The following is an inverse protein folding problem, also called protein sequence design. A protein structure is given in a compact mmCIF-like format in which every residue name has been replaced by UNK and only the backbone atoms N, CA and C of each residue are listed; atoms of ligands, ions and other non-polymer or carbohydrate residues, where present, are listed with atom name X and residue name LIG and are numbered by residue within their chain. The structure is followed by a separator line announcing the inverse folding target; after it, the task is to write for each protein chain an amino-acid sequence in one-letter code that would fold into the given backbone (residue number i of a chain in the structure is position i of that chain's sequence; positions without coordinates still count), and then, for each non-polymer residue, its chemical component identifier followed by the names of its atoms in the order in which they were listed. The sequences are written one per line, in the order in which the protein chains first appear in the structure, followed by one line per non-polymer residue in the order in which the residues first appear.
data_IF_626537006655
#
_entry.id   IF_626537006655
#
_cell.length_a   1.000
_cell.length_b   1.000
_cell.length_c   1.000
_cell.angle_alpha   90.00
_cell.angle_beta   90.00
_cell.angle_gamma   90.00
#
_symmetry.space_group_name_H-M   'P 1'
#
loop_
_entity.id
_entity.type
_entity.pdbx_description
1 polymer ?
#
# COMPACT_ATOMS: atom_id res chain seq x y z
N UNK A 1 -12.11 17.26 -22.10
CA UNK A 1 -11.44 17.78 -21.05
C UNK A 1 -10.01 17.93 -21.28
N UNK A 2 -9.29 18.90 -21.38
CA UNK A 2 -8.20 19.20 -21.65
C UNK A 2 -7.29 18.40 -20.08
N UNK A 3 -6.36 17.44 -20.43
CA UNK A 3 -5.58 17.26 -19.27
C UNK A 3 -4.22 17.83 -19.44
N UNK A 4 -4.48 18.24 -17.67
CA UNK A 4 -3.21 19.04 -17.19
C UNK A 4 -2.03 18.49 -18.17
N UNK A 5 -1.00 19.64 -18.13
CA UNK A 5 -0.15 18.97 -19.13
C UNK A 5 0.82 18.04 -18.22
N UNK A 6 1.24 16.84 -18.45
CA UNK A 6 2.13 16.04 -17.07
C UNK A 6 3.43 17.21 -17.20
N UNK A 7 3.86 17.52 -16.09
CA UNK A 7 5.04 18.12 -15.85
C UNK A 7 6.11 16.77 -15.71
N UNK A 8 7.50 17.30 -16.17
CA UNK A 8 8.43 15.92 -16.56
C UNK A 8 9.13 15.30 -15.38
N UNK A 9 9.04 14.10 -15.47
CA UNK A 9 9.41 13.69 -14.22
C UNK A 9 11.01 13.53 -14.16
N UNK A 10 11.64 14.30 -13.12
CA UNK A 10 13.45 14.11 -13.12
C UNK A 10 14.04 12.85 -12.38
N UNK A 11 12.88 12.28 -11.98
CA UNK A 11 13.57 11.26 -11.29
C UNK A 11 13.80 9.72 -11.75
N UNK A 12 14.99 9.45 -12.07
CA UNK A 12 15.61 8.83 -12.51
C UNK A 12 16.12 7.12 -11.63
N UNK A 13 16.62 7.77 -10.23
CA UNK A 13 17.14 6.28 -9.53
C UNK A 13 16.38 6.67 -8.37
N UNK A 14 15.61 5.46 -7.92
CA UNK A 14 15.10 5.36 -6.84
C UNK A 14 15.40 4.54 -5.79
N UNK A 15 15.62 4.39 -4.52
CA UNK A 15 15.74 3.82 -3.89
C UNK A 15 14.81 2.75 -2.98
N UNK A 16 14.94 2.13 -2.74
CA UNK A 16 12.99 1.24 -1.93
C UNK A 16 13.73 0.97 -0.23
N UNK A 17 13.78 1.19 0.42
CA UNK A 17 14.14 0.37 2.01
C UNK A 17 13.68 -0.36 2.71
N UNK A 18 13.35 -1.46 2.82
CA UNK A 18 12.36 -2.37 3.36
C UNK A 18 11.66 -3.23 1.82
N UNK A 19 13.09 -3.96 1.07
CA UNK A 19 12.06 -4.76 -0.14
C UNK A 19 11.02 -6.64 0.54
N UNK A 20 10.40 -6.22 1.37
CA UNK A 20 9.58 -7.07 1.85
C UNK A 20 8.43 -7.24 0.88
N UNK A 21 6.70 -7.46 0.46
CA UNK A 21 5.79 -7.74 0.23
C UNK A 21 6.04 -6.38 -1.11
N UNK A 22 5.85 -5.02 -0.03
CA UNK A 22 5.00 -4.18 -0.96
C UNK A 22 6.27 -3.97 -1.77
N UNK A 23 7.45 -3.40 -0.90
CA UNK A 23 8.70 -2.81 -1.28
C UNK A 23 9.39 -3.78 -2.53
N UNK A 24 9.01 -4.85 -2.98
CA UNK A 24 9.50 -5.82 -3.81
C UNK A 24 8.58 -5.38 -4.99
N UNK A 25 6.86 -5.03 -4.48
CA UNK A 25 6.22 -4.64 -5.71
C UNK A 25 6.47 -3.31 -6.48
N UNK A 26 6.62 -2.49 -5.51
CA UNK A 26 7.39 -1.22 -5.50
C UNK A 26 8.61 -0.78 -6.83
N UNK A 27 9.44 -1.61 -6.05
CA UNK A 27 10.61 -1.66 -7.05
C UNK A 27 10.70 -2.05 -8.32
N UNK A 28 9.66 -3.48 -8.19
CA UNK A 28 9.43 -3.67 -9.51
C UNK A 28 8.62 -2.88 -11.08
N UNK A 29 7.70 -2.27 -9.94
CA UNK A 29 7.04 -1.09 -10.41
C UNK A 29 7.51 -0.05 -11.75
N UNK A 30 8.97 0.74 -10.29
CA UNK A 30 9.39 1.23 -10.88
C UNK A 30 10.56 0.95 -12.20
N UNK A 31 11.34 -0.23 -11.70
CA UNK A 31 11.93 -0.65 -12.23
C UNK A 31 11.69 -1.19 -14.24
N UNK A 32 10.27 -1.49 -13.99
CA UNK A 32 9.03 -1.70 -15.47
C UNK A 32 8.84 -0.45 -16.14
N UNK A 33 9.15 0.61 -15.60
CA UNK A 33 8.96 2.35 -16.04
C UNK A 33 9.52 2.86 -16.20
N UNK A 34 11.55 2.18 -16.37
CA UNK A 34 12.28 2.74 -16.78
C UNK A 34 13.48 3.03 -15.44
N UNK A 35 12.69 3.06 -14.34
CA UNK A 35 13.93 4.21 -13.41
C UNK A 35 14.77 2.75 -12.97
N UNK A 36 16.06 3.44 -12.46
CA UNK A 36 17.04 2.69 -11.92
C UNK A 36 16.91 2.58 -10.24
N UNK A 37 16.84 1.06 -9.89
CA UNK A 37 16.29 0.68 -8.76
C UNK A 37 17.28 0.44 -7.94
N UNK A 38 17.46 1.01 -6.61
CA UNK A 38 18.03 0.00 -4.86
C UNK A 38 16.92 -0.54 -4.47
N UNK A 39 17.11 -1.86 -4.42
CA UNK A 39 16.64 -2.46 -3.35
C UNK A 39 16.78 -2.75 -2.33
N UNK A 40 16.89 -1.95 -1.01
CA UNK A 40 17.65 -2.38 0.25
C UNK A 40 17.03 -3.15 1.26
N UNK A 41 17.75 -4.09 1.87
CA UNK A 41 17.94 -5.25 2.98
C UNK A 41 18.63 -5.44 3.89
N UNK A 42 18.83 -5.31 5.04
CA UNK A 42 19.64 -6.15 5.95
C UNK A 42 20.30 -7.28 5.85
N UNK A 43 19.03 -8.21 5.33
CA UNK A 43 19.40 -9.53 5.08
C UNK A 43 19.14 -10.37 3.94
N UNK A 44 20.06 -10.91 3.29
CA UNK A 44 20.41 -11.76 2.41
C UNK A 44 18.78 -12.04 1.50
N UNK A 45 18.64 -13.01 2.73
CA UNK A 45 17.06 -13.99 2.81
C UNK A 45 16.00 -12.76 1.97
N UNK A 46 16.00 -12.06 2.16
CA UNK A 46 14.89 -10.43 1.79
C UNK A 46 15.29 -10.50 0.51
N UNK A 47 16.62 -10.17 0.02
CA UNK A 47 16.91 -9.98 -0.99
C UNK A 47 16.88 -11.03 -2.20
N UNK A 48 16.96 -12.46 -1.99
CA UNK A 48 16.44 -13.36 -2.64
C UNK A 48 15.12 -14.11 -2.88
N UNK A 49 14.30 -13.44 -1.72
CA UNK A 49 13.00 -13.26 -1.89
C UNK A 49 12.37 -12.31 -2.95
N UNK A 50 13.05 -11.19 -3.02
CA UNK A 50 12.31 -9.92 -3.63
C UNK A 50 13.12 -10.66 -4.95
N UNK A 51 13.84 -11.12 -5.35
CA UNK A 51 14.62 -11.51 -6.51
C UNK A 51 13.62 -12.56 -7.44
N UNK A 52 12.99 -13.69 -6.31
CA UNK A 52 12.49 -14.72 -6.91
C UNK A 52 10.90 -14.20 -7.18
N UNK A 53 10.37 -13.08 -6.58
CA UNK A 53 9.15 -12.06 -7.24
C UNK A 53 9.27 -11.80 -8.27
N UNK A 54 10.14 -10.83 -8.68
CA UNK A 54 10.67 -10.16 -9.74
C UNK A 54 10.96 -11.15 -11.03
N UNK A 55 11.41 -12.35 -10.46
CA UNK A 55 11.10 -13.00 -11.75
C UNK A 55 9.95 -13.56 -11.91
N UNK A 56 9.21 -13.93 -11.09
CA UNK A 56 7.64 -14.62 -10.82
C UNK A 56 6.76 -13.35 -11.81
N UNK A 57 6.76 -12.12 -11.70
CA UNK A 57 6.48 -11.37 -12.11
C UNK A 57 6.40 -11.17 -13.73
N UNK A 58 7.51 -11.18 -13.89
CA UNK A 58 8.22 -10.55 -15.03
C UNK A 58 8.22 -11.90 -16.15
N UNK A 59 7.78 -13.32 -15.10
CA UNK A 59 7.24 -14.38 -16.33
C UNK A 59 6.04 -13.99 -16.62
N UNK A 60 5.00 -13.37 -15.81
CA UNK A 60 3.62 -13.11 -15.78
C UNK A 60 3.19 -12.42 -16.90
N UNK A 61 4.23 -11.37 -16.78
CA UNK A 61 3.87 -10.10 -17.77
C UNK A 61 4.19 -10.42 -19.29
N UNK A 62 5.36 -11.46 -19.43
CA UNK A 62 5.74 -12.12 -20.67
C UNK A 62 4.49 -13.10 -21.20
N UNK A 63 4.37 -13.74 -20.35
CA UNK A 63 2.92 -14.86 -20.55
C UNK A 63 1.68 -13.95 -20.99
N UNK A 64 1.24 -13.31 -20.18
CA UNK A 64 0.30 -11.92 -20.91
C UNK A 64 0.64 -11.30 -21.72
N UNK A 65 1.40 -11.23 -22.43
CA UNK A 65 1.84 -10.38 -24.15
C UNK A 65 1.92 -9.08 -23.05
N UNK A 66 2.42 -8.52 -21.97
CA UNK A 66 2.50 -7.28 -21.29
C UNK A 66 3.58 -6.35 -21.92
N UNK A 67 4.75 -7.29 -21.53
CA UNK A 67 6.00 -7.14 -22.47
C UNK A 67 6.85 -8.24 -22.77
N UNK A 68 7.83 -7.92 -23.46
CA UNK A 68 8.33 -9.28 -24.41
C UNK A 68 9.70 -9.43 -23.45
N UNK A 69 10.43 -10.24 -23.94
CA UNK A 69 11.36 -10.61 -22.93
C UNK A 69 12.81 -9.83 -23.02
N UNK A 70 12.87 -8.88 -23.96
CA UNK A 70 13.80 -8.16 -24.13
C UNK A 70 13.65 -7.10 -22.92
N UNK A 71 12.08 -6.38 -23.25
CA UNK A 71 11.75 -5.34 -21.80
C UNK A 71 12.14 -6.49 -20.82
N UNK A 72 11.67 -7.20 -20.13
CA UNK A 72 11.94 -8.34 -19.24
C UNK A 72 13.41 -8.09 -18.27
N UNK A 73 14.47 -8.21 -19.83
CA UNK A 73 15.95 -7.96 -19.25
C UNK A 73 15.95 -7.24 -19.30
N UNK A 74 15.87 -5.85 -19.73
CA UNK A 74 15.53 -4.59 -19.31
C UNK A 74 15.60 -4.28 -17.67
N UNK A 75 14.36 -4.62 -17.57
CA UNK A 75 13.62 -4.48 -16.24
C UNK A 75 14.74 -5.12 -14.98
N UNK A 76 15.24 -6.46 -15.48
CA UNK A 76 16.27 -6.97 -14.62
C UNK A 76 17.68 -6.43 -14.41
N UNK A 77 18.09 -5.56 -15.33
CA UNK A 77 19.27 -4.67 -15.37
C UNK A 77 19.09 -3.27 -14.70
N UNK A 78 17.85 -2.73 -14.23
CA UNK A 78 17.51 -1.90 -13.33
C UNK A 78 17.36 -2.27 -12.24
N UNK A 79 17.44 -3.24 -11.52
CA UNK A 79 17.34 -3.40 -10.51
C UNK A 79 18.47 -3.76 -9.64
N UNK A 80 19.33 -3.11 -8.99
CA UNK A 80 20.37 -3.64 -8.06
C UNK A 80 19.88 -4.07 -6.69
N UNK A 81 20.82 -4.66 -5.65
CA UNK A 81 20.44 -4.85 -4.14
C UNK A 81 21.25 -4.43 -3.38
N UNK A 82 21.16 -3.86 -2.04
CA UNK A 82 21.97 -3.67 -1.38
C UNK A 82 22.21 -3.79 -0.04
N UNK A 83 22.80 -3.87 0.97
CA UNK A 83 22.74 -4.55 2.45
C UNK A 83 23.15 -3.27 2.92
N UNK A 84 24.49 -2.40 2.54
CA UNK A 84 24.71 -1.07 3.14
C UNK A 84 23.64 -0.54 3.08
N UNK A 85 23.27 0.37 3.73
CA UNK A 85 22.14 1.89 3.36
C UNK A 85 22.60 2.79 2.98
N UNK A 86 23.55 3.61 3.07
CA UNK A 86 24.37 4.65 2.65
C UNK A 86 24.63 4.12 1.26
N UNK A 87 25.55 2.96 0.60
CA UNK A 87 25.64 3.09 -0.63
C UNK A 87 24.40 2.85 -1.10
N UNK A 88 23.38 1.97 -0.53
CA UNK A 88 21.74 2.30 -1.07
C UNK A 88 21.28 3.55 -1.62
N UNK A 89 21.83 4.92 -1.02
CA UNK A 89 20.99 5.78 -1.07
C UNK A 89 21.84 7.26 -1.84
N UNK A 90 23.28 6.44 -1.90
CA UNK A 90 24.33 7.37 -2.56
C UNK A 90 23.88 8.41 -3.53
N UNK A 91 22.98 7.84 -4.86
CA UNK A 91 22.64 8.04 -6.01
C UNK A 91 21.07 8.56 -5.87
N UNK A 92 20.20 8.44 -4.72
CA UNK A 92 18.85 8.21 -4.54
C UNK A 92 18.75 9.96 -4.95
N UNK A 93 17.56 9.63 -6.16
CA UNK A 93 16.65 10.87 -6.35
C UNK A 93 15.33 10.95 -5.28
N UNK A 94 14.90 9.58 -5.11
CA UNK A 94 13.33 9.33 -4.41
C UNK A 94 13.92 7.79 -3.77
N UNK A 95 13.61 7.82 -2.37
CA UNK A 95 13.47 6.73 -1.22
C UNK A 95 11.92 6.85 -0.86
N UNK A 96 11.70 5.25 -1.25
CA UNK A 96 10.51 4.47 -0.63
C UNK A 96 10.99 4.15 0.49
N UNK A 97 10.58 4.25 1.66
CA UNK A 97 10.49 3.52 2.92
C UNK A 97 9.45 2.40 2.94
N UNK A 98 9.41 1.10 2.94
CA UNK A 98 8.59 -0.16 3.20
C UNK A 98 9.31 -0.70 4.90
N UNK A 99 9.52 -0.31 5.31
CA UNK A 99 9.81 -1.05 6.67
C UNK A 99 9.08 -1.42 7.55
N UNK A 100 8.98 -2.17 8.73
CA UNK A 100 7.32 -2.75 9.65
C UNK A 100 7.06 -1.45 9.91
N UNK A 101 5.46 -1.34 10.02
CA UNK A 101 4.73 -0.32 10.50
C UNK A 101 4.89 -0.02 11.82
N UNK A 102 6.04 0.10 12.35
CA UNK A 102 6.64 0.64 13.85
C UNK A 102 6.78 2.10 14.03
N UNK A 103 6.30 2.85 14.55
CA UNK A 103 6.63 4.20 14.38
C UNK A 103 8.16 4.80 14.71
N UNK A 104 8.41 4.06 16.13
CA UNK A 104 10.03 4.27 16.47
C UNK A 104 11.02 3.58 15.50
N UNK A 105 10.77 2.88 14.70
CA UNK A 105 11.48 2.01 13.85
C UNK A 105 11.46 3.19 12.44
N UNK A 106 10.19 3.72 11.88
CA UNK A 106 10.48 4.92 10.52
C UNK A 106 11.69 5.71 11.55
N UNK A 107 11.09 6.57 12.75
CA UNK A 107 11.79 7.63 12.57
C UNK A 107 13.20 7.32 13.24
N UNK A 108 13.91 6.15 13.46
CA UNK A 108 15.46 5.97 13.43
C UNK A 108 15.34 5.98 11.93
N UNK A 109 14.50 5.30 11.05
CA UNK A 109 15.21 5.27 9.63
C UNK A 109 15.51 6.37 8.82
N UNK A 110 14.30 7.47 9.42
CA UNK A 110 14.33 8.54 8.15
C UNK A 110 15.40 9.21 9.02
N UNK A 111 15.90 9.41 10.31
CA UNK A 111 16.77 10.02 10.63
C UNK A 111 18.23 10.05 10.16
N UNK A 112 18.58 8.19 9.76
CA UNK A 112 19.57 8.44 8.90
C UNK A 112 19.67 8.70 7.72
N UNK A 113 18.09 8.42 6.99
CA UNK A 113 18.25 8.59 5.39
C UNK A 113 18.03 10.45 5.41
N UNK A 114 17.77 11.18 6.44
CA UNK A 114 18.05 12.78 6.37
C UNK A 114 19.64 12.93 6.42
N UNK A 115 20.98 12.13 6.89
CA UNK A 115 21.88 12.14 7.05
C UNK A 115 22.73 11.44 5.48
N UNK A 116 22.60 10.41 5.31
CA UNK A 116 23.28 10.07 4.19
C UNK A 116 22.63 10.23 2.78
N UNK A 117 21.13 10.47 2.47
CA UNK A 117 20.43 10.92 1.49
C UNK A 117 21.24 12.28 0.87
N UNK A 118 21.78 11.99 -0.66
CA UNK A 118 21.28 13.56 -1.61
C UNK A 118 20.77 14.67 -1.29
N UNK A 119 21.26 15.62 -0.58
CA UNK A 119 20.55 17.04 -0.48
C UNK A 119 19.15 17.34 -1.17
N UNK A 120 19.00 16.92 -2.28
CA UNK A 120 18.09 16.76 -3.23
C UNK A 120 16.80 16.35 -3.30
N UNK A 121 17.40 14.99 -2.42
CA UNK A 121 16.24 13.59 -2.75
C UNK A 121 15.17 13.78 -2.03
N UNK A 122 14.08 13.19 -2.48
CA UNK A 122 12.74 13.05 -1.96
C UNK A 122 12.76 11.93 -1.27
N UNK A 123 11.87 12.02 0.53
CA UNK A 123 11.98 11.10 0.96
C UNK A 123 10.40 10.62 1.02
N UNK A 124 9.75 9.05 0.74
CA UNK A 124 8.39 9.34 0.96
C UNK A 124 8.53 7.88 1.94
N UNK A 125 7.36 7.84 3.30
CA UNK A 125 6.72 6.61 3.69
C UNK A 125 5.90 5.66 2.90
N UNK A 126 5.93 4.60 2.93
CA UNK A 126 4.83 3.59 2.13
C UNK A 126 3.98 3.37 3.73
N UNK A 127 3.62 4.29 4.53
CA UNK A 127 2.49 3.79 5.48
C UNK A 127 0.86 4.30 5.04
N UNK A 128 0.83 3.04 5.85
CA UNK A 128 -1.26 3.11 5.46
C UNK A 128 -1.99 4.01 7.06
N UNK A 129 -1.02 3.63 8.38
CA UNK A 129 -1.83 4.10 9.19
C UNK A 129 -0.71 5.29 9.83
N UNK A 130 0.16 6.00 10.02
CA UNK A 130 1.27 6.69 10.89
C UNK A 130 0.72 7.83 10.06
N UNK A 131 1.16 9.31 11.13
CA UNK A 131 1.22 10.43 10.40
C UNK A 131 2.37 10.66 10.59
N UNK A 132 2.30 11.03 9.25
CA UNK A 132 4.05 11.90 8.89
C UNK A 132 4.83 12.81 9.66
N UNK A 133 3.88 13.73 10.40
CA UNK A 133 4.32 14.81 11.62
C UNK A 133 5.05 13.82 12.78
N UNK A 134 4.68 12.48 13.23
CA UNK A 134 5.27 11.41 13.83
C UNK A 134 6.34 10.91 13.23
N UNK A 135 6.24 10.12 12.27
CA UNK A 135 7.52 10.05 11.28
C UNK A 135 8.90 10.79 11.25
N UNK A 136 8.45 11.68 10.89
CA UNK A 136 9.45 12.88 10.18
C UNK A 136 9.75 13.90 11.78
N UNK A 137 9.62 13.25 12.90
CA UNK A 137 9.87 14.00 14.07
C UNK A 137 11.51 14.66 14.36
N UNK A 138 12.19 13.54 13.74
CA UNK A 138 13.65 13.86 13.83
C UNK A 138 14.29 14.35 12.19
N UNK A 139 13.69 14.40 11.56
CA UNK A 139 14.11 14.60 10.58
C UNK A 139 14.31 16.21 10.45
N UNK A 140 15.00 16.76 9.44
CA UNK A 140 15.99 18.17 9.89
C UNK A 140 14.80 18.94 9.17
N UNK A 141 14.73 20.41 9.33
CA UNK A 141 13.42 21.16 8.85
C UNK A 141 13.43 21.43 7.15
N UNK A 142 14.60 21.75 6.83
CA UNK A 142 15.43 21.24 4.87
C UNK A 142 14.47 20.16 4.40
N UNK A 143 15.29 19.17 4.87
CA UNK A 143 14.74 17.91 4.40
C UNK A 143 13.02 17.68 4.64
N UNK A 144 12.52 18.08 5.46
CA UNK A 144 10.73 18.36 5.71
C UNK A 144 10.00 18.44 4.30
N UNK A 145 11.05 19.55 4.10
CA UNK A 145 9.95 20.13 2.57
C UNK A 145 10.42 19.35 1.62
N UNK A 146 10.76 18.18 1.77
CA UNK A 146 10.99 16.92 0.75
C UNK A 146 10.47 15.75 0.99
N UNK A 147 10.02 15.82 1.77
CA UNK A 147 9.22 14.42 2.40
C UNK A 147 7.56 14.70 2.28
N UNK A 148 7.15 13.31 2.20
CA UNK A 148 5.23 13.30 2.28
C UNK A 148 5.42 11.46 1.95
N UNK A 149 4.38 11.26 1.87
CA UNK A 149 3.60 9.66 2.32
C UNK A 149 2.88 9.59 1.22
N UNK A 150 2.72 7.96 0.62
CA UNK A 150 2.02 7.39 -0.20
C UNK A 150 1.70 6.01 0.15
N UNK A 151 0.64 6.04 0.13
CA UNK A 151 -0.05 4.43 0.54
C UNK A 151 -0.27 3.91 -0.93
N UNK A 152 0.45 2.68 -0.89
CA UNK A 152 0.18 1.96 -2.48
C UNK A 152 -0.57 0.42 -1.89
N UNK A 153 -1.59 0.48 -3.02
CA UNK A 153 -2.72 -0.71 -2.61
C UNK A 153 -1.87 -1.77 -2.84
N UNK A 154 -1.99 -2.30 -4.57
CA UNK A 154 -1.14 -3.55 -5.34
C UNK A 154 -0.56 -2.41 -6.56
N UNK A 155 0.93 -2.26 -6.45
CA UNK A 155 1.41 -1.83 -7.62
C UNK A 155 1.47 -2.24 -8.73
N UNK A 156 1.16 -4.17 -8.37
CA UNK A 156 1.38 -5.31 -9.60
C UNK A 156 -0.16 -5.08 -10.77
N UNK A 157 -0.95 -4.54 -9.73
CA UNK A 157 -2.37 -5.28 -10.51
C UNK A 157 -3.46 -4.05 -10.59
N UNK A 158 -3.12 -2.99 -10.23
CA UNK A 158 -4.08 -1.57 -9.74
C UNK A 158 -2.51 -0.46 -10.19
N UNK A 159 -3.63 0.77 -10.86
CA UNK A 159 -2.87 1.98 -11.13
C UNK A 159 -3.57 3.27 -9.87
N UNK A 160 -4.30 2.49 -8.80
CA UNK A 160 -4.47 3.67 -7.81
C UNK A 160 -3.26 3.56 -6.57
N UNK A 161 -3.02 5.13 -6.03
CA UNK A 161 -2.24 5.21 -5.28
C UNK A 161 -2.79 6.00 -4.04
N UNK A 162 -2.57 6.60 -3.13
CA UNK A 162 -3.07 8.12 -2.01
C UNK A 162 -2.09 9.00 -1.60
N UNK A 163 -1.84 9.70 -1.78
CA UNK A 163 -0.80 10.81 -1.68
C UNK A 163 -1.09 11.29 -0.43
N UNK A 164 -0.17 12.06 0.28
CA UNK A 164 -0.61 12.43 1.57
C UNK A 164 0.76 14.02 1.61
N UNK A 165 0.03 14.80 2.07
CA UNK A 165 1.36 15.88 1.84
C UNK A 165 1.47 16.18 3.56
N UNK A 166 2.37 16.68 4.18
CA UNK A 166 2.26 17.33 5.29
C UNK A 166 2.59 19.02 5.66
N UNK A 167 2.43 19.78 6.16
CA UNK A 167 2.07 21.28 6.30
C UNK A 167 3.81 21.82 5.93
N UNK A 168 4.73 20.74 5.75
CA UNK A 168 5.87 21.38 5.86
C UNK A 168 6.14 20.87 4.08
N UNK A 169 5.79 20.22 3.15
CA UNK A 169 5.42 19.77 1.94
C UNK A 169 5.80 20.95 0.93
N UNK A 170 6.62 20.84 0.25
CA UNK A 170 7.21 22.21 -0.54
C UNK A 170 5.91 22.01 -2.48
N UNK A 171 6.02 22.91 -2.50
CA UNK A 171 4.87 23.05 -4.07
C UNK A 171 5.98 21.98 -5.01
N UNK A 172 7.42 22.39 -4.66
CA UNK A 172 8.16 21.85 -5.74
C UNK A 172 8.67 20.12 -5.76
N UNK A 173 8.63 19.49 -4.18
CA UNK A 173 8.18 18.30 -3.76
C UNK A 173 6.79 17.44 -4.72
N UNK A 174 5.67 18.52 -4.04
CA UNK A 174 4.09 17.89 -4.61
C UNK A 174 4.23 17.73 -6.52
N UNK A 175 4.87 18.66 -6.94
CA UNK A 175 4.79 18.51 -8.52
C UNK A 175 5.64 17.23 -8.39
N UNK A 176 6.95 17.34 -8.18
CA UNK A 176 8.01 16.50 -8.71
C UNK A 176 7.27 14.60 -8.33
N UNK A 177 6.75 14.60 -6.87
CA UNK A 177 6.37 13.62 -6.63
C UNK A 177 4.87 12.68 -7.61
N UNK A 178 4.17 14.25 -7.64
CA UNK A 178 2.50 13.80 -8.84
C UNK A 178 3.58 13.34 -10.34
N UNK A 179 4.29 14.04 -10.60
CA UNK A 179 5.16 13.86 -11.65
C UNK A 179 5.47 12.48 -12.18
N UNK A 180 6.32 12.06 -10.87
CA UNK A 180 7.13 10.68 -11.05
C UNK A 180 5.78 9.62 -10.60
N UNK A 181 4.77 9.67 -9.92
CA UNK A 181 4.22 8.54 -10.02
C UNK A 181 3.38 8.51 -10.75
N UNK A 182 2.91 9.32 -11.70
CA UNK A 182 1.79 9.60 -13.19
C UNK A 182 2.88 8.58 -14.23
N UNK A 183 3.94 8.78 -14.50
CA UNK A 183 5.38 8.46 -15.23
C UNK A 183 4.98 6.90 -15.03
N UNK A 184 4.91 6.57 -14.03
CA UNK A 184 4.66 4.95 -13.48
C UNK A 184 3.29 4.47 -14.00
N UNK A 185 2.45 5.37 -14.39
CA UNK A 185 1.14 4.81 -14.85
C UNK A 185 0.15 4.50 -13.79
N UNK A 186 0.47 5.28 -12.52
CA UNK A 186 -0.40 5.79 -11.76
C UNK A 186 -1.44 7.18 -11.52
N UNK A 187 -2.68 6.69 -11.35
CA UNK A 187 -3.50 7.74 -10.68
C UNK A 187 -3.45 8.09 -9.23
N UNK A 188 -2.64 9.32 -8.62
CA UNK A 188 -2.59 9.66 -7.63
C UNK A 188 -4.12 10.21 -6.80
N UNK A 189 -4.09 9.65 -6.15
CA UNK A 189 -5.41 10.79 -4.92
C UNK A 189 -5.02 11.22 -4.26
N UNK A 190 -5.35 12.52 -4.47
CA UNK A 190 -4.41 13.24 -2.95
C UNK A 190 -5.79 13.56 -2.11
N UNK A 191 -4.68 13.41 -0.86
CA UNK A 191 -4.72 13.71 0.74
C UNK A 191 -3.91 15.18 1.00
N UNK A 192 -4.94 16.22 0.83
CA UNK A 192 -4.21 17.78 1.02
C UNK A 192 -3.68 17.88 2.26
N UNK A 193 -4.19 17.54 3.28
CA UNK A 193 -3.44 17.50 4.99
C UNK A 193 -3.63 16.46 5.35
N UNK A 194 -2.72 16.39 6.22
CA UNK A 194 -2.29 15.25 6.86
C UNK A 194 -3.59 14.50 7.88
N UNK A 195 -3.67 13.25 7.90
CA UNK A 195 -4.77 12.79 8.68
C UNK A 195 -4.53 10.99 8.18
N UNK A 196 -4.66 10.23 9.60
CA UNK A 196 -4.83 9.19 9.66
C UNK A 196 -5.64 8.34 9.02
N UNK A 197 -4.76 7.41 8.56
CA UNK A 197 -5.71 6.17 7.57
C UNK A 197 -5.76 6.93 6.13
N UNK A 198 -5.49 7.80 5.85
CA UNK A 198 -5.88 8.31 4.39
C UNK A 198 -7.51 8.14 4.23
N UNK A 199 -7.73 9.01 3.16
CA UNK A 199 -9.19 9.54 2.91
C UNK A 199 -10.20 8.26 2.31
N UNK A 200 -9.47 7.65 1.69
CA UNK A 200 -10.03 6.06 1.28
C UNK A 200 -10.20 5.34 2.27
N UNK A 201 -9.28 5.11 3.24
CA UNK A 201 -9.29 4.05 4.22
C UNK A 201 -10.20 4.72 5.15
N UNK A 202 -10.32 5.57 5.33
CA UNK A 202 -10.91 6.33 5.96
C UNK A 202 -12.56 6.42 5.85
N UNK A 203 -12.96 6.44 4.64
CA UNK A 203 -14.56 6.20 4.13
C UNK A 203 -14.67 4.68 4.21
N UNK A 204 -13.59 3.85 3.89
CA UNK A 204 -14.33 2.51 3.67
C UNK A 204 -14.22 1.66 5.49
N UNK A 205 -13.62 2.59 6.48
CA UNK A 205 -13.53 2.11 7.76
C UNK A 205 -14.97 2.86 8.44
N UNK A 206 -15.42 3.82 8.01
CA UNK A 206 -16.79 4.17 7.91
C UNK A 206 -17.87 3.30 8.03
N UNK A 207 -17.91 3.00 6.32
CA UNK A 207 -18.73 1.88 5.50
C UNK A 207 -18.51 0.28 6.63
N UNK A 208 -17.36 -0.13 6.93
CA UNK A 208 -17.05 -1.51 7.39
C UNK A 208 -17.53 -1.56 8.77
N UNK A 209 -17.39 -0.33 9.19
CA UNK A 209 -17.71 -0.62 10.69
C UNK A 209 -19.40 -0.32 10.91
N UNK A 210 -19.82 0.49 9.94
CA UNK A 210 -21.29 0.17 9.98
C UNK A 210 -21.79 -1.27 9.80
N UNK A 211 -21.35 -1.73 8.62
CA UNK A 211 -21.76 -3.01 8.77
C UNK A 211 -21.55 -4.03 9.13
N UNK A 212 -20.68 -3.91 9.90
CA UNK A 212 -20.15 -4.72 10.84
C UNK A 212 -21.68 -4.81 12.10
N UNK A 213 -21.89 -4.08 12.64
CA UNK A 213 -22.62 -3.68 13.71
C UNK A 213 -24.43 -3.91 13.08
N UNK A 214 -24.46 -3.62 12.01
CA UNK A 214 -25.32 -4.27 11.11
C UNK A 214 -26.09 -5.42 11.45
N UNK A 215 -24.84 -6.03 10.79
CA UNK A 215 -24.64 -7.86 10.65
C UNK A 215 -24.81 -8.19 12.86
N UNK A 216 -23.93 -7.66 13.34
CA UNK A 216 -23.63 -8.20 14.50
C UNK A 216 -25.13 -8.04 15.60
N UNK A 217 -25.67 -7.02 15.18
CA UNK A 217 -27.36 -6.65 15.97
C UNK A 217 -28.06 -7.59 14.97
N UNK A 218 -28.11 -7.96 14.00
CA UNK A 218 -29.29 -8.95 13.36
C UNK A 218 -30.30 -8.32 12.46
N UNK A 219 -29.60 -7.49 12.37
CA UNK A 219 -30.35 -6.16 10.89
C UNK A 219 -30.25 -6.94 9.40
N UNK A 220 -29.15 -7.26 9.06
CA UNK A 220 -28.86 -7.44 7.98
C UNK A 220 -28.26 -9.10 8.00
N UNK A 221 -28.65 -9.53 6.73
CA UNK A 221 -27.74 -11.15 6.07
C UNK A 221 -26.46 -10.63 5.42
N UNK A 222 -25.45 -10.98 5.61
CA UNK A 222 -24.12 -10.51 5.02
C UNK A 222 -23.88 -10.60 3.31
N UNK A 223 -24.96 -11.65 2.52
CA UNK A 223 -24.84 -12.31 1.29
C UNK A 223 -25.91 -11.15 0.62
N UNK A 224 -26.85 -10.84 1.46
CA UNK A 224 -28.75 -10.10 1.18
C UNK A 224 -27.99 -8.77 1.13
N UNK A 225 -27.54 -8.42 1.91
CA UNK A 225 -26.68 -6.47 2.07
C UNK A 225 -25.65 -6.19 0.77
N UNK A 226 -24.73 -7.25 0.72
CA UNK A 226 -23.90 -7.41 -0.15
C UNK A 226 -24.59 -7.48 -2.00
N UNK A 227 -25.34 -8.26 -2.34
CA UNK A 227 -26.43 -8.22 -3.34
C UNK A 227 -27.02 -7.24 -3.48
N UNK A 228 -27.60 -6.63 -2.22
CA UNK A 228 -28.25 -5.16 -2.42
C UNK A 228 -27.02 -4.20 -2.70
N UNK A 229 -25.97 -3.96 -2.51
CA UNK A 229 -24.81 -2.71 -2.61
C UNK A 229 -24.30 -2.98 -3.87
N UNK A 230 -24.18 -4.14 -4.50
CA UNK A 230 -23.33 -4.11 -5.75
C UNK A 230 -24.39 -3.40 -6.66
N UNK A 231 -25.94 -4.17 -6.51
CA UNK A 231 -27.21 -3.24 -7.31
C UNK A 231 -27.40 -1.82 -7.21
N UNK A 232 -27.07 -1.37 -6.04
CA UNK A 232 -27.61 0.19 -6.13
C UNK A 232 -26.31 1.29 -6.51
N UNK A 233 -24.37 0.28 -6.79
CA UNK A 233 -23.23 1.09 -6.48
C UNK A 233 -22.81 0.66 -7.42
N UNK A 234 -23.28 -0.11 -8.28
CA UNK A 234 -23.27 -0.94 -9.54
C UNK A 234 -21.61 -1.13 -9.10
N UNK A 235 -20.97 -2.11 -8.17
CA UNK A 235 -19.82 -2.45 -8.04
C UNK A 235 -20.00 -4.06 -8.43
N UNK A 236 -18.90 -4.31 -8.33
CA UNK A 236 -18.28 -5.82 -8.39
C UNK A 236 -18.31 -6.76 -7.20
N UNK A 237 -18.32 -6.59 -6.00
CA UNK A 237 -17.95 -6.72 -4.68
C UNK A 237 -18.54 -5.74 -3.43
N UNK A 238 -19.35 -6.63 -2.73
CA UNK A 238 -19.98 -5.78 -1.42
C UNK A 238 -19.16 -5.75 -0.10
N UNK A 239 -19.16 -5.39 0.76
CA UNK A 239 -18.55 -4.37 1.85
C UNK A 239 -18.32 -6.07 2.74
N UNK A 240 -19.10 -6.79 2.76
CA UNK A 240 -18.99 -8.31 3.90
C UNK A 240 -17.77 -9.35 3.03
N UNK A 241 -18.06 -9.45 1.65
CA UNK A 241 -17.24 -9.66 0.90
C UNK A 241 -15.93 -9.27 0.36
N UNK A 242 -15.68 -7.82 0.45
CA UNK A 242 -14.29 -7.63 0.36
C UNK A 242 -13.57 -7.12 2.47
N UNK A 243 -14.17 -7.72 3.14
CA UNK A 243 -13.84 -7.49 4.55
C UNK A 243 -13.23 -8.88 4.36
N UNK A 244 -13.73 -10.14 3.96
CA UNK A 244 -13.98 -11.87 4.07
C UNK A 244 -12.11 -11.99 2.69
N UNK A 245 -11.93 -11.13 1.31
CA UNK A 245 -10.65 -10.93 0.80
C UNK A 245 -9.63 -10.24 2.03
N UNK A 246 -10.01 -9.12 2.94
CA UNK A 246 -8.36 -8.60 3.77
C UNK A 246 -8.26 -9.86 4.38
N UNK A 247 -9.36 -10.03 5.07
CA UNK A 247 -9.26 -11.49 6.26
C UNK A 247 -9.85 -10.64 7.26
N UNK A 248 -10.77 -10.97 8.21
CA UNK A 248 -11.34 -11.09 9.34
C UNK A 248 -10.68 -10.17 10.75
N UNK A 249 -9.62 -11.33 10.67
CA UNK A 249 -8.57 -11.26 12.13
C UNK A 249 -7.90 -9.62 11.43
N UNK A 250 -7.41 -9.15 10.18
CA UNK A 250 -6.43 -7.98 9.96
C UNK A 250 -8.06 -6.94 10.22
N UNK A 251 -8.94 -6.86 9.67
CA UNK A 251 -10.29 -6.13 10.15
C UNK A 251 -10.60 -5.93 11.56
N UNK A 252 -10.48 -6.68 12.24
CA UNK A 252 -10.57 -6.86 13.96
C UNK A 252 -9.73 -6.04 14.69
N UNK A 253 -8.22 -6.44 13.94
CA UNK A 253 -7.00 -5.29 14.66
C UNK A 253 -7.03 -4.36 14.24
N UNK A 254 -7.49 -3.77 12.74
CA UNK A 254 -7.45 -2.37 12.66
C UNK A 254 -8.38 -1.73 13.11
N UNK A 255 -9.64 -2.19 13.89
CA UNK A 255 -10.75 -1.72 14.35
C UNK A 255 -10.43 -1.42 16.06
N UNK A 256 -9.67 -2.45 16.50
CA UNK A 256 -9.38 -2.46 17.68
C UNK A 256 -8.01 -1.19 17.86
N UNK A 257 -7.35 -0.85 16.63
CA UNK A 257 -6.21 -0.45 17.16
C UNK A 257 -6.90 1.39 17.21
N UNK A 258 -8.34 1.36 16.47
CA UNK A 258 -8.97 2.92 16.68
C UNK A 258 -9.86 3.01 17.62
N UNK A 259 -10.24 1.90 18.38
CA UNK A 259 -10.80 1.98 19.83
C UNK A 259 -9.80 2.44 20.87
N UNK A 260 -8.50 1.47 20.79
CA UNK A 260 -7.34 1.93 21.71
C UNK A 260 -6.74 3.26 21.28
N UNK A 261 -6.90 4.09 20.23
CA UNK A 261 -6.63 5.39 20.41
C UNK A 261 -7.99 6.00 20.86
N UNK A 262 -8.72 6.03 20.09
CA UNK A 262 -10.01 6.64 20.75
C UNK A 262 -10.78 6.67 22.03
N UNK A 263 -10.85 5.85 22.58
CA UNK A 263 -11.50 5.06 23.71
C UNK A 263 -12.95 4.77 23.59
N UNK A 264 -13.23 5.74 22.39
CA UNK A 264 -15.01 5.06 21.71
C UNK A 264 -15.88 4.00 21.87
N UNK A 265 -16.82 3.77 22.18
CA UNK A 265 -17.10 2.09 22.09
C UNK A 265 -17.91 1.96 20.87
N UNK A 266 -18.23 3.49 19.95
CA UNK A 266 -18.64 3.09 18.61
C UNK A 266 -17.78 2.50 17.42
N UNK A 267 -16.04 2.67 18.22
CA UNK A 267 -15.29 2.42 17.85
C UNK A 267 -14.37 0.95 17.64
N UNK A 268 -15.56 -0.18 18.61
CA UNK A 268 -15.07 -0.97 19.04
C UNK A 268 -15.82 -2.39 17.95
N UNK A 269 -14.91 -3.17 17.82
CA UNK A 269 -15.54 -4.22 16.61
C UNK A 269 -16.83 -5.02 17.23
N UNK A 270 -17.80 -5.41 16.86
CA UNK A 270 -18.47 -6.27 17.95
C UNK A 270 -17.98 -7.36 18.24
N UNK A 271 -18.45 -7.68 19.24
CA UNK A 271 -17.96 -8.96 19.91
C UNK A 271 -18.39 -10.61 19.30
N UNK A 272 -19.11 -10.37 18.20
CA UNK A 272 -19.78 -11.76 17.14
C UNK A 272 -18.19 -11.90 15.92
N UNK A 273 -17.96 -10.54 15.74
CA UNK A 273 -16.58 -10.40 14.75
C UNK A 273 -15.43 -11.91 15.12
N UNK A 274 -15.28 -11.31 16.38
CA UNK A 274 -14.31 -11.98 17.45
C UNK A 274 -14.63 -13.53 17.84
N UNK A 275 -16.03 -13.54 17.52
CA UNK A 275 -16.32 -15.11 18.23
C UNK A 275 -15.99 -16.05 16.90
N UNK A 276 -16.59 -15.63 15.56
CA UNK A 276 -16.10 -16.22 14.24
C UNK A 276 -14.49 -16.48 13.94
N UNK A 277 -13.83 -15.18 14.27
CA UNK A 277 -12.75 -15.46 14.36
C UNK A 277 -11.66 -16.19 14.74
N UNK A 278 -12.53 -16.34 16.55
CA UNK A 278 -11.73 -17.59 17.46
C UNK A 278 -12.26 -18.42 17.21
N UNK A 279 -13.33 -19.56 15.93
CA UNK A 279 -13.72 -20.27 15.50
C UNK A 279 -12.86 -20.52 14.09
N UNK A 280 -11.68 -19.91 13.77
CA UNK A 280 -10.91 -20.25 12.39
C UNK A 280 -11.38 -19.28 11.46
N UNK A 281 -12.96 -18.68 11.06
CA UNK A 281 -13.31 -18.07 9.98
C UNK A 281 -12.45 -17.09 9.84
N UNK A 282 -11.50 -17.02 9.07
CA UNK A 282 -10.54 -15.72 8.77
C UNK A 282 -10.88 -14.96 6.86
N UNK A 283 -11.89 -15.68 6.87
CA UNK A 283 -12.27 -14.93 5.44
C UNK A 283 -11.17 -15.82 4.52
N UNK A 284 -11.27 -15.53 3.04
CA UNK A 284 -10.63 -16.18 2.14
C UNK A 284 -9.18 -16.86 2.21
N UNK A 285 -8.86 -16.18 3.11
CA UNK A 285 -7.27 -17.14 3.88
C UNK A 285 -7.30 -18.31 4.71
N UNK A 286 -8.52 -18.81 5.44
CA UNK A 286 -9.35 -20.24 5.81
C UNK A 286 -10.14 -20.42 4.86
N UNK A 287 -10.51 -20.10 4.01
CA UNK A 287 -11.50 -20.79 3.59
C UNK A 287 -13.07 -20.33 3.46
N UNK A 288 -13.25 -19.99 4.78
CA UNK A 288 -13.92 -19.07 5.10
C UNK A 288 -14.05 -18.20 5.89
N UNK A 289 -15.44 -16.98 6.12
CA UNK A 289 -15.23 -15.73 6.70
C UNK A 289 -17.15 -15.83 6.79
N UNK A 290 -17.58 -14.52 6.27
CA UNK A 290 -18.99 -14.33 6.21
C UNK A 290 -19.57 -15.37 4.85
N UNK A 291 -18.45 -15.76 3.79
CA UNK A 291 -18.90 -16.57 2.98
C UNK A 291 -18.03 -17.93 3.29
N UNK A 292 -18.23 -19.10 2.64
CA UNK A 292 -17.65 -19.85 2.09
C UNK A 292 -17.41 -20.23 1.02
N UNK A 293 -16.30 -21.50 0.35
CA UNK A 293 -16.20 -21.97 -1.09
C UNK A 293 -15.32 -20.92 -1.51
N UNK A 294 -14.52 -20.53 -1.08
CA UNK A 294 -13.10 -19.54 -1.53
C UNK A 294 -12.24 -21.03 -1.82
N UNK A 295 -12.01 -20.36 -3.31
CA UNK A 295 -10.71 -21.40 -4.00
C UNK A 295 -9.39 -20.21 -3.97
N UNK A 296 -8.67 -21.15 -2.71
CA UNK A 296 -7.83 -20.22 -2.62
C UNK A 296 -6.16 -19.97 -3.87
N UNK A 297 -6.54 -21.41 -4.64
CA UNK A 297 -6.09 -21.41 -5.77
C UNK A 297 -5.63 -20.63 -7.13
N UNK A 298 -6.87 -20.34 -6.68
CA UNK A 298 -7.03 -19.70 -8.07
C UNK A 298 -7.61 -17.72 -7.79
N UNK A 299 -6.90 -17.57 -6.76
CA UNK A 299 -7.00 -16.25 -6.34
C UNK A 299 -8.50 -15.23 -6.80
N UNK A 300 -9.27 -16.39 -6.88
CA UNK A 300 -10.64 -15.47 -8.00
C UNK A 300 -12.01 -15.60 -6.65
N UNK A 301 -12.90 -14.99 -6.30
CA UNK A 301 -13.65 -15.28 -5.68
C UNK A 301 -15.19 -15.89 -7.05
N UNK A 302 -14.61 -17.12 -6.71
CA UNK A 302 -15.43 -17.69 -7.21
C UNK A 302 -16.90 -17.90 -6.60
N UNK A 303 -17.41 -16.92 -6.10
CA UNK A 303 -18.99 -16.65 -5.78
C UNK A 303 -19.31 -17.86 -6.77
N UNK A 304 -20.12 -18.60 -5.80
CA UNK A 304 -21.07 -19.60 -6.46
C UNK A 304 -22.08 -18.28 -7.37
N UNK A 305 -22.48 -18.33 -8.98
CA UNK A 305 -23.03 -17.75 -9.32
C UNK A 305 -24.54 -18.07 -9.36
N UNK A 306 -24.95 -18.90 -8.29
CA UNK A 306 -25.95 -19.54 -8.27
C UNK A 306 -26.77 -19.95 -6.61
N UNK A 307 -27.48 -19.23 -6.09
CA UNK A 307 -28.39 -19.44 -5.39
C UNK A 307 -29.15 -18.39 -4.37
#
# INVERSE_FOLDING_TARGET
MMGTPVEVDNIKHVTVVGIGTQGSMIAFRNALYGKQVTGYSRTEKSILTCQAKVEKWLAYFVQEGRINEEEANAVRKRIRYARNLEEACQDAELVVENVPEKLALKQDVFEQLDKICPTGCLLNSNTSSLLMSDIYVRVSPERKKRTFSVDHDDPIRNNYLEMMWNASTSEATKKAALAHYHTLGFEPVVTEKEIKGYSINRVWRAVKRECLHLWADGYVDPAEFDRGWRIEWNTNIGPFQLMDLIGLDTIYNIEMSYYEASGEERDKPPVKLKEIIDQGQLGMKSGRGFYSGYDREAGNLSVDKHK
#
